data_IF_152897176005
#
_entry.id   IF_152897176005
#
_cell.length_a   1.000
_cell.length_b   1.000
_cell.length_c   1.000
_cell.angle_alpha   90.00
_cell.angle_beta   90.00
_cell.angle_gamma   90.00
#
_symmetry.space_group_name_H-M   'P 1'
#
loop_
_entity.id
_entity.type
_entity.pdbx_description
1 polymer ?
#
# COMPACT_ATOMS: atom_id res chain seq x y z
N UNK A 1 7.87 -5.88 27.32
CA UNK A 1 8.98 -7.11 26.58
C UNK A 1 7.69 -8.12 26.17
N UNK A 2 6.34 -8.74 26.44
CA UNK A 2 5.65 -9.76 25.76
C UNK A 2 5.35 -8.99 24.54
N UNK A 3 4.61 -7.77 24.38
CA UNK A 3 3.80 -7.01 23.18
C UNK A 3 5.45 -7.35 21.84
N UNK A 4 6.69 -7.05 22.56
CA UNK A 4 7.22 -6.60 21.14
C UNK A 4 7.99 -8.33 20.32
N UNK A 5 7.99 -8.92 21.90
CA UNK A 5 8.04 -10.56 21.19
C UNK A 5 6.93 -11.09 20.22
N UNK A 6 5.76 -10.93 20.92
CA UNK A 6 4.77 -11.09 19.80
C UNK A 6 4.67 -10.30 18.68
N UNK A 7 4.96 -9.42 18.57
CA UNK A 7 5.02 -8.63 17.01
C UNK A 7 5.93 -9.01 16.00
N UNK A 8 7.40 -9.48 16.57
CA UNK A 8 8.87 -10.11 15.97
C UNK A 8 8.33 -11.39 15.80
N UNK A 9 7.87 -12.16 16.89
CA UNK A 9 8.01 -13.76 17.13
C UNK A 9 9.35 -14.06 17.05
N UNK A 10 10.43 -13.51 18.09
CA UNK A 10 11.67 -14.10 18.19
C UNK A 10 11.67 -13.97 19.68
N UNK A 11 12.82 -15.24 20.01
CA UNK A 11 13.25 -15.12 21.94
C UNK A 11 14.77 -14.37 21.79
N UNK A 12 14.18 -13.88 22.78
CA UNK A 12 15.46 -12.49 22.81
C UNK A 12 16.96 -13.86 23.49
N UNK A 13 17.53 -13.65 22.56
CA UNK A 13 19.08 -13.76 22.92
C UNK A 13 20.11 -12.77 23.81
N UNK A 14 21.35 -13.26 24.63
CA UNK A 14 21.82 -12.67 25.65
C UNK A 14 22.21 -10.72 24.84
N UNK A 15 22.59 -11.22 23.73
CA UNK A 15 23.31 -10.55 22.90
C UNK A 15 22.50 -9.11 22.65
N UNK A 16 20.81 -9.54 22.36
CA UNK A 16 19.90 -8.39 21.98
C UNK A 16 19.53 -7.79 23.26
N UNK A 17 20.09 -8.17 24.31
CA UNK A 17 19.76 -7.68 26.08
C UNK A 17 20.20 -6.27 26.26
N UNK A 18 21.85 -6.06 25.52
CA UNK A 18 22.11 -4.93 25.48
C UNK A 18 21.05 -3.81 24.56
N UNK A 19 20.98 -4.11 23.03
CA UNK A 19 20.23 -3.50 22.70
C UNK A 19 18.80 -2.81 23.37
N UNK A 20 18.09 -4.02 24.24
CA UNK A 20 16.78 -3.76 24.50
C UNK A 20 17.07 -3.02 25.91
N UNK A 21 18.12 -3.11 26.81
CA UNK A 21 18.29 -2.27 28.03
C UNK A 21 18.99 -0.57 27.53
N UNK A 22 19.57 -0.46 26.41
CA UNK A 22 19.15 0.85 26.38
C UNK A 22 18.53 1.66 25.28
N UNK A 23 17.49 0.92 24.80
CA UNK A 23 16.32 1.71 24.30
C UNK A 23 15.31 1.80 25.35
N UNK A 24 15.15 0.72 26.64
CA UNK A 24 14.68 1.27 27.66
C UNK A 24 15.36 2.24 28.77
N UNK A 25 16.65 2.63 28.41
CA UNK A 25 17.17 3.66 29.31
C UNK A 25 16.49 4.78 28.36
N UNK A 26 17.00 4.81 26.73
CA UNK A 26 16.64 6.20 26.51
C UNK A 26 14.90 6.64 26.75
N UNK A 27 14.25 5.13 26.66
CA UNK A 27 12.55 5.41 26.59
C UNK A 27 12.36 6.34 28.06
N UNK A 28 12.80 5.71 29.31
CA UNK A 28 12.61 6.51 30.44
C UNK A 28 13.53 8.35 30.17
N UNK A 29 14.11 8.54 29.88
CA UNK A 29 14.72 9.82 29.56
C UNK A 29 13.79 10.31 28.77
N UNK A 30 12.83 9.78 27.59
CA UNK A 30 11.65 10.56 26.83
C UNK A 30 10.98 10.96 27.75
N UNK A 31 10.19 9.84 28.69
CA UNK A 31 9.50 10.34 29.21
C UNK A 31 9.98 11.20 31.18
N UNK A 32 11.43 11.41 31.32
CA UNK A 32 11.83 12.21 32.52
C UNK A 32 12.87 12.93 31.57
N UNK A 33 12.31 14.12 30.89
CA UNK A 33 13.87 15.04 30.38
C UNK A 33 14.10 15.83 31.32
N UNK A 34 13.57 16.34 32.55
CA UNK A 34 13.67 17.66 33.58
C UNK A 34 15.22 16.77 34.21
N UNK A 35 15.06 15.68 34.61
CA UNK A 35 15.90 15.20 35.07
C UNK A 35 17.68 14.44 34.87
N UNK A 36 17.40 15.02 33.33
CA UNK A 36 18.70 14.15 32.49
C UNK A 36 19.82 15.36 32.42
N UNK A 37 20.92 15.54 31.78
CA UNK A 37 21.67 16.33 31.44
C UNK A 37 22.55 15.84 29.84
N UNK A 38 21.97 16.87 29.46
CA UNK A 38 23.11 16.08 27.76
C UNK A 38 24.79 16.95 27.65
N UNK A 39 25.31 16.29 27.94
CA UNK A 39 26.37 16.53 27.82
C UNK A 39 27.09 16.73 26.31
N UNK A 40 28.03 17.78 26.44
CA UNK A 40 28.25 18.07 24.45
C UNK A 40 29.12 16.89 23.83
N UNK A 41 30.08 16.01 24.13
CA UNK A 41 30.07 15.07 23.85
C UNK A 41 28.83 14.06 23.37
N UNK A 42 27.63 13.73 24.12
CA UNK A 42 26.77 13.06 23.61
C UNK A 42 25.79 13.50 22.92
N UNK A 43 25.62 14.76 22.47
CA UNK A 43 24.69 15.46 21.60
C UNK A 43 26.05 15.63 20.16
N UNK A 44 27.31 15.66 20.34
CA UNK A 44 28.12 15.16 18.88
C UNK A 44 27.81 13.70 18.62
N UNK A 45 28.10 12.55 19.28
CA UNK A 45 27.81 11.35 19.36
C UNK A 45 26.22 11.39 18.53
N UNK A 46 25.03 11.37 19.24
CA UNK A 46 23.94 11.12 18.33
C UNK A 46 24.25 12.40 16.69
N UNK A 47 24.34 13.61 16.88
CA UNK A 47 24.80 14.43 15.80
C UNK A 47 25.71 12.96 14.68
N UNK A 48 26.42 12.48 15.06
CA UNK A 48 27.14 10.99 14.10
C UNK A 48 26.72 10.28 13.68
N UNK A 49 25.94 10.02 14.76
CA UNK A 49 24.43 8.79 14.39
C UNK A 49 23.46 8.82 13.50
N UNK A 50 23.09 10.38 13.57
CA UNK A 50 22.15 10.63 12.43
C UNK A 50 22.82 11.62 11.36
N UNK A 51 24.00 11.68 10.87
CA UNK A 51 24.16 11.74 9.80
C UNK A 51 24.96 9.96 9.39
N UNK A 52 25.01 9.40 9.82
CA UNK A 52 25.69 7.74 9.02
C UNK A 52 24.03 7.30 8.92
N UNK A 53 23.15 7.24 9.77
CA UNK A 53 21.56 7.15 9.58
C UNK A 53 21.06 7.86 8.26
N UNK A 54 21.22 9.21 7.87
CA UNK A 54 20.85 9.98 6.92
C UNK A 54 21.29 9.06 5.78
N UNK A 55 22.93 8.89 5.60
CA UNK A 55 23.94 8.36 4.82
C UNK A 55 23.36 6.84 4.46
N UNK A 56 22.77 6.34 5.04
CA UNK A 56 21.96 5.38 5.11
C UNK A 56 20.90 5.28 4.39
N UNK A 57 20.26 5.93 4.61
CA UNK A 57 18.54 6.69 3.58
C UNK A 57 18.89 6.90 2.36
N UNK A 58 19.95 7.45 2.13
CA UNK A 58 20.44 7.63 0.75
C UNK A 58 21.11 6.66 0.30
N UNK A 59 22.00 5.90 0.98
CA UNK A 59 22.28 4.45 0.13
C UNK A 59 21.94 3.33 0.15
N UNK A 60 20.63 2.83 1.56
CA UNK A 60 20.14 1.99 1.04
C UNK A 60 18.66 1.99 1.85
N UNK A 61 17.35 1.66 1.17
CA UNK A 61 15.91 2.20 1.60
C UNK A 61 15.12 1.61 2.53
N UNK A 62 16.49 2.49 3.34
CA UNK A 62 16.68 2.13 5.49
C UNK A 62 14.82 2.73 5.68
N UNK A 63 14.67 2.51 7.17
CA UNK A 63 13.46 2.61 7.87
C UNK A 63 13.23 4.25 8.40
N UNK A 64 14.29 4.84 8.07
CA UNK A 64 14.68 6.14 8.58
C UNK A 64 14.48 7.58 8.62
N UNK A 65 12.96 7.66 8.44
CA UNK A 65 12.22 8.42 7.66
C UNK A 65 11.44 9.16 8.98
N UNK A 66 11.43 8.92 10.15
CA UNK A 66 10.80 9.01 11.52
C UNK A 66 11.55 10.19 12.20
N UNK A 67 13.61 9.74 11.70
CA UNK A 67 14.84 10.78 12.13
C UNK A 67 14.56 11.76 11.15
N UNK A 68 14.13 11.75 10.02
CA UNK A 68 14.56 13.12 9.25
C UNK A 68 13.76 14.00 9.34
N UNK A 69 12.39 13.57 9.94
CA UNK A 69 11.64 14.95 10.63
C UNK A 69 12.30 15.55 11.94
N UNK A 70 12.51 14.83 12.86
CA UNK A 70 13.25 15.06 14.15
C UNK A 70 14.48 16.09 13.89
N UNK A 71 15.49 15.57 12.62
CA UNK A 71 16.97 15.97 12.26
C UNK A 71 16.46 17.85 11.67
N UNK A 72 15.49 17.28 11.16
CA UNK A 72 15.65 18.72 10.54
C UNK A 72 14.80 20.50 11.39
N UNK A 73 14.27 19.76 12.66
CA UNK A 73 13.95 20.30 13.59
C UNK A 73 15.36 20.83 14.64
N UNK A 74 16.10 19.74 14.73
CA UNK A 74 17.18 19.94 15.51
C UNK A 74 18.02 20.54 14.77
N UNK A 75 18.56 20.26 13.13
CA UNK A 75 19.45 21.58 12.38
C UNK A 75 18.62 22.37 12.37
N UNK A 76 17.77 23.24 12.55
CA UNK A 76 17.10 24.68 12.28
C UNK A 76 17.37 25.39 13.69
N UNK A 77 18.29 24.62 14.77
CA UNK A 77 18.39 25.67 15.73
C UNK A 77 19.84 25.46 16.30
N UNK A 78 20.43 27.14 16.73
CA UNK A 78 21.87 27.33 16.60
C UNK A 78 22.09 27.83 18.60
N UNK A 79 20.82 26.62 18.89
CA UNK A 79 21.46 26.39 20.70
C UNK A 79 21.29 25.50 21.10
N UNK A 80 22.27 24.91 22.43
CA UNK A 80 21.55 23.86 23.17
C UNK A 80 20.74 23.43 23.70
N UNK A 81 19.90 22.34 23.57
CA UNK A 81 18.31 22.46 23.71
C UNK A 81 18.42 22.47 25.38
N UNK A 82 18.04 23.35 25.68
CA UNK A 82 17.76 23.50 27.56
C UNK A 82 16.41 22.57 27.93
N UNK A 83 15.55 21.31 28.16
CA UNK A 83 14.51 20.48 28.40
C UNK A 83 14.67 19.02 26.83
N UNK A 84 15.89 18.69 27.56
CA UNK A 84 16.12 17.53 26.63
C UNK A 84 15.37 16.45 26.52
N UNK A 85 14.01 16.15 26.11
CA UNK A 85 12.98 14.92 25.78
C UNK A 85 13.83 14.35 24.29
N UNK A 86 14.45 15.39 23.28
CA UNK A 86 14.86 15.39 22.18
C UNK A 86 15.85 14.34 21.43
N UNK A 87 16.55 14.43 22.44
CA UNK A 87 17.77 13.39 22.77
C UNK A 87 17.28 11.98 23.07
N UNK A 88 16.26 12.08 24.02
CA UNK A 88 16.26 10.72 24.66
C UNK A 88 15.36 9.70 23.78
N UNK A 89 14.27 10.42 22.75
CA UNK A 89 13.20 9.84 21.97
C UNK A 89 14.25 10.07 20.82
N UNK A 90 15.27 10.84 20.12
CA UNK A 90 16.05 10.14 18.88
C UNK A 90 16.91 8.71 19.08
N UNK A 91 17.15 8.93 20.42
CA UNK A 91 18.12 7.56 20.34
C UNK A 91 17.34 6.31 21.23
N UNK A 92 16.02 6.56 21.51
CA UNK A 92 14.82 5.71 21.96
C UNK A 92 14.33 5.14 20.65
N UNK A 93 14.31 6.03 19.23
CA UNK A 93 13.60 5.16 17.74
C UNK A 93 15.09 4.47 17.19
N UNK A 94 16.01 5.20 17.55
CA UNK A 94 17.44 4.42 17.04
C UNK A 94 17.72 2.73 17.64
N UNK A 95 17.54 2.64 18.67
CA UNK A 95 17.55 1.65 19.46
C UNK A 95 16.51 0.34 19.30
N UNK A 96 15.30 1.26 19.06
CA UNK A 96 13.91 0.47 18.66
C UNK A 96 13.82 -0.27 17.40
N UNK A 97 14.69 0.73 16.58
CA UNK A 97 14.62 0.34 14.98
C UNK A 97 16.29 -1.00 14.97
N UNK A 98 17.34 -0.58 15.74
CA UNK A 98 17.75 -2.03 15.68
C UNK A 98 17.55 -3.16 16.36
N UNK A 99 16.88 -3.00 17.48
CA UNK A 99 16.01 -4.14 17.74
C UNK A 99 14.63 -5.12 17.02
N UNK A 100 14.23 -4.14 16.11
CA UNK A 100 13.51 -4.64 14.96
C UNK A 100 14.31 -5.42 14.05
N UNK A 101 14.85 -4.96 13.78
CA UNK A 101 16.21 -5.23 12.46
C UNK A 101 17.19 -6.72 12.89
N UNK A 102 16.90 -7.10 14.05
CA UNK A 102 17.88 -8.07 15.16
C UNK A 102 19.39 -7.44 14.97
N UNK A 103 20.09 -6.26 15.23
CA UNK A 103 21.35 -5.84 15.43
C UNK A 103 21.62 -6.78 16.04
N UNK A 104 23.01 -7.32 15.87
CA UNK A 104 23.93 -8.10 16.91
C UNK A 104 23.74 -9.54 16.60
N UNK A 105 22.59 -10.20 15.78
CA UNK A 105 22.33 -11.36 16.12
C UNK A 105 22.89 -11.87 14.92
N UNK A 106 23.15 -13.40 14.32
CA UNK A 106 23.23 -13.96 13.41
C UNK A 106 22.09 -14.12 11.98
N UNK A 107 21.86 -13.63 11.07
CA UNK A 107 21.10 -13.50 10.29
C UNK A 107 20.15 -12.07 10.34
N UNK A 108 21.15 -10.99 11.39
CA UNK A 108 20.39 -9.76 11.40
C UNK A 108 19.91 -9.21 10.06
N UNK A 109 18.96 -8.27 10.07
CA UNK A 109 18.63 -7.66 8.49
C UNK A 109 19.46 -6.78 7.90
N UNK A 110 19.74 -7.18 7.13
CA UNK A 110 20.89 -6.32 6.36
C UNK A 110 20.18 -5.18 5.50
N UNK A 111 19.19 -5.01 4.81
CA UNK A 111 18.28 -4.79 3.81
C UNK A 111 16.79 -4.84 4.22
N UNK A 112 16.06 -3.25 4.13
CA UNK A 112 14.60 -3.86 4.79
C UNK A 112 13.83 -4.48 3.75
N UNK A 113 13.78 -5.11 2.25
CA UNK A 113 12.85 -5.67 1.89
C UNK A 113 13.81 -7.51 2.19
N UNK A 114 15.10 -7.54 2.77
CA UNK A 114 15.22 -8.81 3.25
C UNK A 114 14.29 -9.64 4.75
N UNK A 115 14.11 -10.61 4.40
CA UNK A 115 12.93 -11.31 5.02
C UNK A 115 14.03 -12.39 6.00
N UNK A 116 13.87 -12.08 7.16
CA UNK A 116 14.81 -12.67 8.62
C UNK A 116 13.86 -13.92 8.77
N UNK A 117 12.58 -14.35 8.29
CA UNK A 117 12.34 -15.87 8.41
C UNK A 117 12.24 -16.65 7.28
N UNK A 118 12.92 -16.23 6.16
CA UNK A 118 13.20 -17.41 4.82
C UNK A 118 11.87 -17.07 4.09
N UNK A 119 11.25 -15.73 4.32
CA UNK A 119 10.16 -15.91 3.82
C UNK A 119 10.05 -14.51 2.67
N UNK A 120 10.82 -14.49 2.09
CA UNK A 120 11.03 -13.30 0.96
C UNK A 120 9.94 -12.73 0.14
N UNK A 121 9.43 -10.94 0.21
CA UNK A 121 8.45 -11.07 -0.44
C UNK A 121 8.28 -11.41 -1.77
N UNK A 122 9.30 -11.80 -2.20
CA UNK A 122 9.43 -12.13 -3.97
C UNK A 122 9.28 -13.62 -3.86
N UNK A 123 8.94 -14.55 -2.85
CA UNK A 123 8.65 -15.88 -2.81
C UNK A 123 7.49 -16.36 -1.92
N UNK A 124 6.66 -14.99 -1.72
CA UNK A 124 5.41 -15.64 -0.99
C UNK A 124 4.41 -16.71 -1.81
N UNK A 125 4.05 -17.50 -1.18
CA UNK A 125 3.47 -18.85 -1.89
C UNK A 125 2.02 -18.14 -2.77
N UNK A 126 1.76 -17.80 -3.93
CA UNK A 126 0.59 -17.58 -4.16
C UNK A 126 -0.50 -18.24 -4.19
N UNK A 127 -1.63 -17.96 -3.87
CA UNK A 127 -2.48 -19.17 -3.65
C UNK A 127 -3.77 -19.14 -5.18
N UNK A 128 -4.46 -19.87 -4.89
CA UNK A 128 -5.21 -20.11 -5.93
C UNK A 128 -6.64 -18.58 -6.23
N UNK A 129 -6.83 -17.97 -5.20
CA UNK A 129 -7.72 -17.13 -4.78
C UNK A 129 -6.96 -15.87 -5.77
N UNK A 130 -5.59 -15.00 -5.59
CA UNK A 130 -5.13 -13.98 -6.03
C UNK A 130 -4.94 -14.62 -7.89
N UNK A 131 -5.18 -16.22 -7.74
CA UNK A 131 -4.96 -16.46 -9.43
C UNK A 131 -6.10 -16.18 -10.06
N UNK A 132 -7.35 -16.55 -8.99
CA UNK A 132 -8.34 -16.16 -9.83
C UNK A 132 -9.32 -14.89 -10.05
N UNK A 133 -8.77 -14.09 -9.30
CA UNK A 133 -8.84 -12.55 -9.28
C UNK A 133 -8.24 -11.90 -9.76
N UNK A 134 -6.97 -12.45 -9.72
CA UNK A 134 -5.94 -11.91 -11.00
C UNK A 134 -6.11 -12.37 -12.79
N UNK A 135 -7.24 -13.19 -12.81
CA UNK A 135 -7.60 -13.21 -14.23
C UNK A 135 -8.89 -12.21 -14.14
N UNK A 136 -9.53 -12.55 -13.12
CA UNK A 136 -10.97 -11.47 -13.13
C UNK A 136 -10.81 -10.11 -13.49
N UNK A 137 -9.68 -9.72 -12.90
CA UNK A 137 -9.39 -8.68 -12.82
C UNK A 137 -8.44 -7.47 -13.39
N UNK A 138 -7.98 -8.69 -14.23
CA UNK A 138 -6.98 -8.09 -15.25
C UNK A 138 -5.35 -7.84 -14.73
N UNK A 139 -5.16 -8.37 -14.38
CA UNK A 139 -3.76 -8.98 -13.26
C UNK A 139 -3.40 -7.72 -12.34
N UNK A 140 -4.43 -7.20 -12.48
CA UNK A 140 -4.63 -5.61 -10.76
C UNK A 140 -4.49 -6.29 -9.31
N UNK A 141 -4.43 -7.13 -8.88
CA UNK A 141 -5.03 -8.01 -7.81
C UNK A 141 -3.11 -8.50 -7.02
N UNK A 142 -2.45 -9.03 -8.54
CA UNK A 142 -1.29 -9.08 -8.59
C UNK A 142 -0.12 -7.62 -8.27
N UNK A 143 -0.45 -7.39 -9.08
CA UNK A 143 0.13 -6.08 -9.58
C UNK A 143 0.45 -5.24 -7.90
N UNK A 144 -1.26 -5.55 -7.03
CA UNK A 144 -0.88 -4.43 -5.54
C UNK A 144 -0.30 -5.59 -4.91
N UNK A 145 -0.71 -6.53 -4.90
CA UNK A 145 -0.11 -7.44 -3.56
C UNK A 145 1.39 -7.23 -3.63
N UNK A 146 1.97 -7.71 -5.10
CA UNK A 146 3.77 -7.13 -4.90
C UNK A 146 3.81 -5.85 -4.18
N UNK A 147 3.19 -4.62 -4.69
CA UNK A 147 3.40 -3.54 -3.89
C UNK A 147 3.51 -3.77 -2.16
N UNK A 148 2.62 -4.25 -2.00
CA UNK A 148 2.04 -4.73 -0.04
C UNK A 148 3.10 -5.57 0.17
N UNK A 149 3.56 -6.86 -0.19
CA UNK A 149 4.72 -7.40 0.12
C UNK A 149 6.41 -6.56 0.07
N UNK A 150 6.22 -5.80 -0.72
CA UNK A 150 7.88 -5.43 -0.82
C UNK A 150 7.12 -3.99 0.44
N UNK A 151 6.69 -3.29 0.41
CA UNK A 151 6.17 -2.65 1.27
C UNK A 151 6.34 -3.18 3.16
N UNK A 152 5.33 -4.42 3.41
CA UNK A 152 5.26 -4.93 4.27
C UNK A 152 6.08 -6.68 4.56
N UNK A 153 7.27 -6.04 5.16
CA UNK A 153 8.06 -7.81 5.46
C UNK A 153 7.84 -8.08 6.56
N UNK A 154 8.47 -9.16 7.30
CA UNK A 154 8.20 -9.40 8.47
C UNK A 154 7.29 -9.10 8.89
N UNK A 155 6.03 -8.70 9.00
CA UNK A 155 5.09 -7.73 10.01
C UNK A 155 5.90 -6.53 10.24
N UNK A 156 6.57 -5.50 9.45
CA UNK A 156 6.75 -4.89 9.43
C UNK A 156 6.65 -3.49 8.22
N UNK A 157 6.43 -2.43 8.89
CA UNK A 157 5.94 -1.43 7.68
C UNK A 157 6.96 -0.22 7.71
N UNK A 158 6.85 -0.68 6.53
CA UNK A 158 7.94 0.70 5.62
C UNK A 158 7.24 2.20 5.44
N UNK A 159 7.63 3.10 6.39
CA UNK A 159 6.59 4.13 6.39
C UNK A 159 6.90 5.13 4.48
N UNK A 160 8.29 5.20 4.12
CA UNK A 160 8.33 5.60 2.92
C UNK A 160 7.41 4.85 1.66
N UNK A 161 7.39 3.91 1.48
CA UNK A 161 7.03 2.81 0.86
C UNK A 161 5.42 2.80 0.65
N UNK A 162 5.20 3.21 2.23
CA UNK A 162 3.46 2.81 2.24
C UNK A 162 3.02 4.26 1.63
N UNK A 163 3.73 5.55 1.76
CA UNK A 163 3.55 6.59 1.28
C UNK A 163 3.51 6.52 0.23
N UNK A 164 4.29 6.33 -0.75
CA UNK A 164 4.58 5.98 -2.04
C UNK A 164 3.44 5.11 -2.34
N UNK A 165 3.17 3.93 -2.08
CA UNK A 165 2.07 3.60 -2.37
C UNK A 165 0.70 3.70 -1.90
N UNK A 166 -0.02 4.63 -0.76
CA UNK A 166 -0.59 5.12 -0.84
C UNK A 166 -1.41 6.44 -1.77
N UNK A 167 -0.46 7.11 -1.93
CA UNK A 167 -0.31 8.61 -3.25
C UNK A 167 -0.65 7.67 -4.63
N UNK A 168 -0.04 6.55 -4.82
CA UNK A 168 -0.17 5.93 -6.13
C UNK A 168 -1.89 5.74 -6.58
N UNK A 169 -2.19 4.86 -5.22
CA UNK A 169 -3.91 4.24 -5.18
C UNK A 169 -4.15 5.31 -5.63
N UNK A 170 -4.13 6.60 -4.23
CA UNK A 170 -5.16 7.80 -4.67
C UNK A 170 -5.38 8.50 -6.15
N UNK A 171 -4.25 8.58 -6.83
CA UNK A 171 -4.23 8.96 -7.96
C UNK A 171 -4.32 7.93 -8.99
N UNK A 172 -4.76 6.88 -8.66
CA UNK A 172 -5.23 5.54 -10.05
C UNK A 172 -6.70 5.70 -9.54
N UNK A 173 -7.32 5.57 -8.16
CA UNK A 173 -8.77 5.93 -7.92
C UNK A 173 -9.35 6.83 -8.40
N UNK A 174 -8.48 7.86 -8.54
CA UNK A 174 -9.08 9.45 -9.32
C UNK A 174 -9.81 8.99 -10.37
N UNK A 175 -8.60 8.67 -11.52
CA UNK A 175 -8.77 8.35 -12.94
C UNK A 175 -10.10 7.37 -12.82
N UNK A 176 -10.13 6.23 -12.27
CA UNK A 176 -11.52 5.04 -11.65
C UNK A 176 -12.67 5.98 -11.77
N UNK A 177 -12.50 6.13 -10.81
CA UNK A 177 -14.00 7.28 -10.50
C UNK A 177 -14.28 8.26 -11.64
N UNK A 178 -13.59 8.51 -12.75
CA UNK A 178 -14.25 9.38 -13.48
C UNK A 178 -14.50 8.77 -14.63
N UNK A 179 -14.02 7.52 -15.31
CA UNK A 179 -14.50 6.63 -15.70
C UNK A 179 -15.37 5.77 -15.06
N UNK A 180 -16.02 5.67 -14.34
CA UNK A 180 -16.99 5.08 -13.33
C UNK A 180 -18.38 6.11 -13.88
N UNK A 181 -17.75 7.48 -13.40
CA UNK A 181 -19.24 8.46 -13.77
C UNK A 181 -19.29 8.36 -15.14
N UNK A 182 -18.15 8.43 -16.04
CA UNK A 182 -18.43 8.33 -17.66
C UNK A 182 -19.72 7.37 -17.82
N UNK A 183 -19.14 5.94 -17.32
CA UNK A 183 -19.78 4.75 -17.38
C UNK A 183 -21.19 4.64 -16.84
N UNK A 184 -21.51 5.51 -15.79
CA UNK A 184 -22.79 5.90 -15.49
C UNK A 184 -23.99 6.52 -16.46
N UNK A 185 -23.30 7.36 -17.23
CA UNK A 185 -23.92 8.23 -17.67
C UNK A 185 -24.15 8.23 -18.91
N UNK A 186 -23.16 7.19 -19.51
CA UNK A 186 -23.51 6.32 -20.79
C UNK A 186 -24.58 6.09 -20.80
N UNK A 187 -24.64 4.82 -19.46
CA UNK A 187 -25.36 3.37 -19.56
C UNK A 187 -26.86 4.50 -19.19
N UNK A 188 -26.82 5.68 -18.76
CA UNK A 188 -28.02 5.86 -18.16
C UNK A 188 -28.72 6.84 -19.61
N UNK A 189 -28.21 6.98 -20.21
CA UNK A 189 -28.44 7.92 -21.69
C UNK A 189 -28.80 6.97 -22.64
N UNK A 190 -28.29 5.80 -22.66
CA UNK A 190 -27.96 4.19 -23.78
C UNK A 190 -29.57 4.12 -23.23
N UNK A 191 -29.94 3.64 -21.81
CA UNK A 191 -31.29 2.44 -21.52
C UNK A 191 -32.13 3.71 -22.06
N UNK A 192 -31.93 5.19 -21.82
CA UNK A 192 -33.05 6.53 -21.97
C UNK A 192 -33.53 6.23 -23.43
N UNK A 193 -33.45 5.08 -24.41
CA UNK A 193 -33.18 5.19 -25.79
C UNK A 193 -34.65 4.54 -25.99
N UNK A 194 -35.22 4.82 -26.66
CA UNK A 194 -36.58 4.58 -26.72
C UNK A 194 -36.74 3.07 -27.98
N UNK A 195 -36.15 3.43 -28.76
CA UNK A 195 -35.82 1.69 -30.00
C UNK A 195 -34.96 0.96 -29.11
N UNK A 196 -34.68 0.71 -27.90
CA UNK A 196 -33.66 -0.25 -27.45
C UNK A 196 -34.24 -1.97 -28.39
N UNK A 197 -33.38 -2.88 -28.59
CA UNK A 197 -33.87 -4.14 -29.14
C UNK A 197 -34.80 -4.84 -27.91
N UNK A 198 -36.23 -5.71 -28.58
CA UNK A 198 -36.70 -6.15 -27.57
C UNK A 198 -35.79 -7.18 -27.04
N UNK A 199 -34.53 -7.93 -27.58
CA UNK A 199 -33.34 -8.42 -26.55
C UNK A 199 -33.40 -7.91 -25.78
N UNK A 200 -33.28 -8.65 -24.36
CA UNK A 200 -33.17 -8.32 -22.89
C UNK A 200 -31.50 -8.47 -22.62
N UNK A 201 -30.42 -8.85 -23.99
CA UNK A 201 -29.19 -9.17 -23.45
C UNK A 201 -28.75 -7.49 -23.90
N UNK A 202 -29.40 -6.27 -24.43
CA UNK A 202 -28.49 -4.94 -24.06
C UNK A 202 -29.00 -4.53 -22.77
N UNK A 203 -30.48 -4.63 -22.27
CA UNK A 203 -30.91 -3.91 -20.89
C UNK A 203 -29.93 -4.58 -20.13
N UNK A 204 -30.10 -6.22 -20.04
CA UNK A 204 -29.20 -6.71 -19.51
C UNK A 204 -27.76 -6.51 -19.02
N UNK A 205 -26.85 -6.03 -20.28
CA UNK A 205 -25.79 -6.05 -19.82
C UNK A 205 -25.61 -4.48 -19.46
N UNK A 206 -26.45 -3.20 -20.19
CA UNK A 206 -26.61 -2.04 -19.82
C UNK A 206 -26.45 -2.17 -17.85
N UNK A 207 -27.83 -2.69 -17.24
CA UNK A 207 -28.19 -2.99 -15.70
C UNK A 207 -26.82 -3.73 -15.08
N UNK A 208 -25.72 -4.44 -15.84
CA UNK A 208 -24.96 -4.87 -15.35
C UNK A 208 -23.37 -3.87 -15.27
N UNK A 209 -23.24 -3.39 -16.27
CA UNK A 209 -22.52 -2.69 -16.07
C UNK A 209 -22.87 -0.80 -15.19
N UNK A 210 -23.94 -0.48 -15.17
CA UNK A 210 -24.40 0.51 -14.25
C UNK A 210 -23.91 -0.07 -12.60
N UNK A 211 -24.73 -1.05 -12.32
CA UNK A 211 -24.23 -1.48 -10.97
C UNK A 211 -22.58 -1.73 -10.91
N UNK A 212 -22.18 -2.17 -11.89
CA UNK A 212 -20.55 -2.51 -11.80
C UNK A 212 -20.02 -0.99 -11.24
N UNK A 213 -20.30 0.04 -12.10
CA UNK A 213 -19.77 1.14 -11.99
C UNK A 213 -19.87 1.91 -11.13
N UNK A 214 -21.39 2.27 -10.93
CA UNK A 214 -21.44 2.55 -9.14
C UNK A 214 -21.05 2.01 -8.35
N UNK A 215 -20.57 0.45 -8.31
CA UNK A 215 -20.09 -0.51 -7.35
C UNK A 215 -18.83 0.02 -7.07
N UNK A 216 -17.92 0.19 -7.98
CA UNK A 216 -16.47 0.64 -8.15
C UNK A 216 -16.89 2.13 -7.64
N UNK A 217 -17.57 3.41 -7.97
CA UNK A 217 -17.61 4.67 -7.57
C UNK A 217 -17.87 4.28 -5.72
N UNK A 218 -18.31 3.72 -5.23
CA UNK A 218 -19.08 3.73 -4.04
C UNK A 218 -17.77 2.68 -2.99
N UNK A 219 -16.98 2.02 -3.86
CA UNK A 219 -16.22 1.64 -3.22
C UNK A 219 -14.44 2.38 -3.28
N UNK A 220 -14.40 2.33 -3.99
CA UNK A 220 -13.48 3.61 -4.62
C UNK A 220 -13.33 4.54 -3.12
N UNK A 221 -14.71 5.53 -3.23
CA UNK A 221 -14.87 6.48 -2.21
C UNK A 221 -14.67 6.01 -0.68
N UNK A 222 -15.31 4.72 -0.15
CA UNK A 222 -15.44 4.35 1.01
C UNK A 222 -13.42 3.54 1.03
N UNK A 223 -12.51 3.27 0.56
CA UNK A 223 -11.62 2.78 0.20
C UNK A 223 -11.00 4.41 0.65
N UNK A 224 -10.55 5.01 -0.20
CA UNK A 224 -9.90 6.65 -0.02
C UNK A 224 -10.55 7.27 1.17
N UNK A 225 -11.22 7.27 1.79
CA UNK A 225 -11.64 7.89 3.27
C UNK A 225 -10.83 6.66 4.33
N UNK A 226 -11.09 5.64 4.24
CA UNK A 226 -10.46 4.78 4.97
C UNK A 226 -8.98 4.92 4.73
N UNK A 227 -8.43 5.20 3.34
CA UNK A 227 -6.36 5.25 3.36
C UNK A 227 -6.47 6.44 3.84
N UNK A 228 -6.93 7.30 3.71
CA UNK A 228 -6.52 8.96 3.79
C UNK A 228 -6.69 8.71 5.52
N UNK A 229 -7.22 8.36 6.03
CA UNK A 229 -7.69 8.33 7.70
C UNK A 229 -6.37 7.60 7.97
N UNK A 230 -5.40 6.69 7.55
CA UNK A 230 -4.40 6.03 7.72
C UNK A 230 -3.08 7.19 7.31
N UNK A 231 -3.55 7.74 6.27
CA UNK A 231 -2.61 9.00 5.94
C UNK A 231 -1.97 9.66 6.88
N UNK A 232 -3.23 10.51 8.04
CA UNK A 232 -2.86 11.38 8.62
C UNK A 232 -1.18 10.66 8.99
N UNK A 233 -0.56 12.28 9.23
CA UNK A 233 1.00 12.02 9.06
C UNK A 233 1.33 11.17 10.21
N UNK A 234 0.55 10.54 11.28
CA UNK A 234 1.67 10.50 12.73
C UNK A 234 0.60 8.96 12.95
N UNK A 235 -0.05 8.33 12.25
CA UNK A 235 -0.82 7.23 12.26
C UNK A 235 -0.11 5.71 11.43
N UNK A 236 1.01 5.58 11.38
CA UNK A 236 2.16 4.18 11.28
C UNK A 236 1.71 3.34 11.81
N UNK A 237 1.45 3.42 12.69
CA UNK A 237 0.19 2.21 13.73
C UNK A 237 -0.99 1.72 13.56
N UNK A 238 -1.60 2.72 12.96
CA UNK A 238 -3.06 2.29 12.42
C UNK A 238 -2.55 1.09 11.12
N UNK A 239 -1.63 1.69 10.08
CA UNK A 239 -1.92 1.46 8.99
C UNK A 239 -1.20 0.09 9.24
N UNK A 240 -0.47 -0.37 10.33
CA UNK A 240 0.62 -1.33 11.00
C UNK A 240 -0.84 -2.44 11.28
N UNK A 241 -1.87 -1.71 12.24
CA UNK A 241 -2.54 -2.72 12.75
C UNK A 241 -3.55 -3.13 12.07
N UNK A 242 -3.87 -2.52 10.57
CA UNK A 242 -4.55 -2.74 9.57
C UNK A 242 -4.50 -3.50 9.01
N UNK A 243 -3.04 -3.81 8.38
CA UNK A 243 -1.92 -4.54 8.16
C UNK A 243 -2.33 -6.14 8.44
N UNK A 244 -2.12 -5.91 9.77
CA UNK A 244 -1.97 -7.25 10.28
C UNK A 244 -3.48 -7.19 10.50
N UNK A 245 -4.56 -6.91 11.12
CA UNK A 245 -5.77 -7.53 11.04
C UNK A 245 -6.29 -8.03 9.94
N UNK A 246 -5.91 -7.85 8.75
CA UNK A 246 -6.00 -8.27 7.21
C UNK A 246 -5.33 -9.55 6.76
N UNK A 247 -3.76 -9.67 7.50
CA UNK A 247 -2.87 -10.58 7.16
C UNK A 247 -3.61 -11.83 7.89
N UNK A 248 -4.13 -13.12 6.62
CA UNK A 248 -4.30 -14.32 6.89
C UNK A 248 -3.10 -15.17 6.87
N UNK A 249 -2.92 -16.02 7.80
CA UNK A 249 -1.67 -16.79 7.51
C UNK A 249 -1.32 -17.83 6.84
N UNK A 250 -2.72 -18.13 5.95
CA UNK A 250 -2.57 -19.14 4.54
C UNK A 250 -2.52 -18.14 3.60
N UNK A 251 -2.95 -17.26 3.26
CA UNK A 251 -3.15 -16.14 2.05
C UNK A 251 -2.67 -14.89 2.27
N UNK A 252 -2.19 -14.32 3.29
CA UNK A 252 -1.15 -13.48 3.41
C UNK A 252 -1.89 -12.19 3.32
N UNK A 253 -1.50 -11.01 2.65
CA UNK A 253 -2.28 -9.71 2.16
C UNK A 253 -3.21 -10.19 1.05
N UNK A 254 -3.21 -10.93 0.24
CA UNK A 254 -4.10 -11.53 -0.89
C UNK A 254 -5.41 -10.43 -0.93
N UNK A 255 -5.65 -10.94 0.02
CA UNK A 255 -7.16 -10.67 0.66
C UNK A 255 -6.92 -8.80 0.28
N UNK A 256 -6.82 -8.38 1.08
CA UNK A 256 -6.05 -6.67 0.31
C UNK A 256 -5.45 -6.29 -0.88
N UNK A 257 -5.02 -6.99 -1.50
CA UNK A 257 -4.42 -7.05 -2.86
C UNK A 257 -6.08 -6.94 -3.82
N UNK A 258 -6.82 -7.90 -3.67
CA UNK A 258 -7.74 -7.88 -4.52
C UNK A 258 -8.71 -6.77 -4.46
N UNK A 259 -8.92 -6.44 -2.71
CA UNK A 259 -9.87 -5.51 -1.97
C UNK A 259 -9.29 -4.22 -3.35
N UNK A 260 -7.96 -3.57 -3.48
CA UNK A 260 -7.38 -2.59 -3.97
C UNK A 260 -7.39 -2.95 -5.39
N UNK A 261 -7.43 -3.72 -6.03
CA UNK A 261 -7.44 -3.68 -7.40
C UNK A 261 -9.20 -3.86 -7.40
N UNK A 262 -10.25 -4.06 -6.96
CA UNK A 262 -11.27 -3.99 -7.44
C UNK A 262 -11.89 -2.90 -7.89
N UNK A 263 -12.05 -1.75 -7.92
CA UNK A 263 -12.08 -0.54 -8.70
C UNK A 263 -11.70 -0.93 -9.83
N UNK A 264 -10.48 -1.28 -10.26
CA UNK A 264 -10.26 -1.22 -11.38
C UNK A 264 -10.95 -2.28 -12.22
N UNK A 265 -10.97 -3.46 -12.00
CA UNK A 265 -11.60 -4.97 -12.66
C UNK A 265 -13.29 -4.27 -12.52
N UNK A 266 -13.92 -3.38 -11.66
CA UNK A 266 -15.49 -2.74 -11.87
C UNK A 266 -15.39 -1.70 -12.78
N UNK A 267 -14.67 -1.54 -13.04
CA UNK A 267 -14.74 -0.17 -13.94
C UNK A 267 -14.10 -0.44 -15.57
N UNK A 268 -13.86 -1.65 -15.23
CA UNK A 268 -13.32 -2.16 -17.32
C UNK A 268 -14.67 -2.46 -18.01
N UNK A 269 -14.99 -1.36 -18.89
CA UNK A 269 -16.20 -1.18 -19.92
C UNK A 269 -16.84 -2.42 -20.87
N UNK A 270 -16.56 -3.85 -20.17
CA UNK A 270 -16.59 -5.21 -20.83
C UNK A 270 -18.21 -4.77 -20.87
N UNK A 271 -19.13 -4.82 -19.99
CA UNK A 271 -20.24 -5.26 -19.99
C UNK A 271 -20.90 -4.24 -20.81
N UNK A 272 -20.36 -2.67 -20.45
CA UNK A 272 -20.73 -1.71 -21.71
C UNK A 272 -20.47 -2.05 -23.05
N UNK A 273 -19.30 -2.39 -23.26
CA UNK A 273 -19.35 -3.04 -24.68
C UNK A 273 -19.76 -4.24 -25.43
N UNK A 274 -20.10 -5.09 -24.23
CA UNK A 274 -20.99 -6.24 -25.15
C UNK A 274 -22.67 -5.10 -25.40
N UNK A 275 -23.08 -4.55 -24.30
CA UNK A 275 -24.33 -3.56 -24.51
C UNK A 275 -24.14 -3.04 -25.79
N UNK A 276 -23.19 -2.35 -26.19
CA UNK A 276 -23.25 -1.50 -27.29
C UNK A 276 -23.28 -2.30 -28.13
N UNK A 277 -22.46 -3.30 -28.42
CA UNK A 277 -21.83 -3.93 -29.50
C UNK A 277 -23.32 -5.38 -29.92
N UNK A 278 -24.07 -5.69 -29.10
CA UNK A 278 -25.18 -6.12 -29.19
C UNK A 278 -26.53 -5.05 -29.33
N UNK A 279 -26.32 -4.28 -29.28
CA UNK A 279 -27.38 -2.94 -30.18
C UNK A 279 -27.00 -2.89 -31.39
N UNK A 280 -25.24 -2.40 -32.06
CA UNK A 280 -24.67 -2.49 -32.89
C UNK A 280 -25.14 -3.63 -34.30
N UNK A 281 -25.11 -4.54 -33.28
CA UNK A 281 -25.69 -5.58 -34.46
C UNK A 281 -26.93 -6.40 -34.06
N UNK A 282 -27.96 -5.64 -33.47
CA UNK A 282 -29.55 -5.55 -33.69
C UNK A 282 -30.43 -5.83 -34.77
N UNK A 283 -29.90 -4.38 -35.09
CA UNK A 283 -31.15 -3.75 -36.52
C UNK A 283 -30.01 -3.36 -37.77
N UNK A 284 -28.79 -3.67 -38.09
CA UNK A 284 -28.21 -3.26 -39.37
C UNK A 284 -27.88 -4.34 -40.45
N UNK A 285 -27.99 -3.99 -41.65
CA UNK A 285 -27.20 -4.18 -42.74
C UNK A 285 -26.30 -4.58 -42.78
N UNK A 286 -25.86 -6.16 -43.30
CA UNK A 286 -24.21 -6.74 -43.04
C UNK A 286 -23.08 -5.78 -43.24
N UNK A 287 -23.33 -4.52 -43.84
CA UNK A 287 -22.24 -3.65 -44.21
C UNK A 287 -21.54 -3.23 -42.48
N UNK A 288 -22.65 -2.65 -41.92
CA UNK A 288 -21.95 -1.98 -40.27
C UNK A 288 -22.22 -3.07 -39.70
N UNK A 289 -22.29 -3.84 -39.30
CA UNK A 289 -22.35 -5.36 -38.84
C UNK A 289 -20.63 -6.07 -38.83
N UNK A 290 -20.36 -5.93 -40.40
CA UNK A 290 -18.81 -6.19 -40.59
C UNK A 290 -17.55 -5.19 -40.40
N UNK A 291 -18.55 -4.04 -40.31
CA UNK A 291 -17.15 -2.74 -40.14
C UNK A 291 -16.78 -2.76 -38.41
N UNK A 292 -18.19 -2.72 -37.65
CA UNK A 292 -17.91 -2.90 -36.29
C UNK A 292 -17.49 -3.65 -35.86
N UNK A 293 -17.41 -5.01 -36.45
CA UNK A 293 -16.88 -6.31 -35.92
C UNK A 293 -15.37 -6.53 -36.30
N UNK A 294 -14.88 -5.51 -37.06
CA UNK A 294 -13.53 -6.05 -37.62
C UNK A 294 -12.37 -4.89 -36.96
N UNK A 295 -13.04 -3.72 -36.46
CA UNK A 295 -13.06 -2.67 -35.95
C UNK A 295 -12.60 -3.03 -34.29
N UNK A 296 -13.61 -3.95 -33.84
CA UNK A 296 -13.60 -4.50 -32.36
C UNK A 296 -12.69 -5.80 -32.43
N UNK A 297 -12.47 -6.10 -33.35
CA UNK A 297 -11.67 -7.54 -33.45
C UNK A 297 -10.04 -7.15 -33.57
N UNK A 298 -9.94 -5.89 -33.75
CA UNK A 298 -8.59 -5.41 -34.36
C UNK A 298 -8.26 -4.69 -33.00
N UNK A 299 -9.11 -4.11 -32.27
CA UNK A 299 -9.36 -3.38 -30.75
C UNK A 299 -9.43 -4.55 -29.37
N UNK A 300 -9.46 -5.76 -29.94
CA UNK A 300 -9.16 -6.87 -29.43
C UNK A 300 -7.83 -7.49 -29.37
N UNK A 301 -7.12 -7.91 -30.60
CA UNK A 301 -6.17 -7.97 -31.02
C UNK A 301 -4.78 -6.82 -30.57
N UNK A 302 -5.33 -5.76 -30.34
CA UNK A 302 -4.38 -5.01 -29.70
C UNK A 302 -3.98 -4.72 -28.06
N UNK A 303 -5.63 -4.83 -27.60
CA UNK A 303 -5.70 -5.31 -26.06
C UNK A 303 -5.01 -6.48 -25.74
N UNK A 304 -4.89 -7.68 -26.27
CA UNK A 304 -4.09 -8.88 -26.24
C UNK A 304 -2.81 -8.59 -26.66
N UNK A 305 -2.43 -8.09 -27.26
CA UNK A 305 -0.87 -7.34 -27.64
C UNK A 305 0.00 -6.82 -26.26
N UNK A 306 -0.95 -5.87 -25.92
CA UNK A 306 -0.23 -5.16 -24.93
C UNK A 306 -0.33 -5.43 -23.34
N UNK A 307 -1.04 -6.82 -23.60
CA UNK A 307 -0.86 -7.88 -22.25
C UNK A 307 0.02 -8.53 -21.85
#
# INVERSE_FOLDING_TARGET
MAYWMAQVGVKLEPRMMGIFLKYQFYKHWDNFPDQQEVILEQSYAIQKMLDNALAGEYLHNGSAMIIDRQLRIAEKREEPLKGECLPGRMMQHFYHDQLLNLHSQRGARSDRQQSVFNNPPDKVRRSWFITFFGAALFWAPSHHLAGLNNMWVDKLLAKQPWNLLVSTLLREWDGHRLVATILITANVSFLGVNDLPSDGIVKIACFLSTISSSTSFVLITALEGRIRNMESLHNIVKAQAWLNLLNNENIGLEILAVLLGLPYGLTIMVFFTIAFMSYCMHDVKSITAIIVGTVLLWHLVILIWSL
#
